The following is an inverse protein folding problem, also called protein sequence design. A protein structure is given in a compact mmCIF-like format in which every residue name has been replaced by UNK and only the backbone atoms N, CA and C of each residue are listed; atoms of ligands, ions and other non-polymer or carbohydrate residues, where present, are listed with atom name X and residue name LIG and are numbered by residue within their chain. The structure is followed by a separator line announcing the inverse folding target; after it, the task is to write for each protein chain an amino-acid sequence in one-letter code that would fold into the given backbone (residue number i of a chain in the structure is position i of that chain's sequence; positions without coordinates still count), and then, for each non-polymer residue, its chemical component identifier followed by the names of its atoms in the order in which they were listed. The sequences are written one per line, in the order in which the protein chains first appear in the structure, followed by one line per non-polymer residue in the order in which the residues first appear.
data_IF_430000149806
#
_entry.id   IF_430000149806
#
_cell.length_a   1.000
_cell.length_b   1.000
_cell.length_c   1.000
_cell.angle_alpha   90.00
_cell.angle_beta   90.00
_cell.angle_gamma   90.00
#
_symmetry.space_group_name_H-M   'P 1'
#
loop_
_entity.id
_entity.type
_entity.pdbx_description
1 polymer ?
#
# COMPACT_ATOMS: atom_id res chain seq x y z
N UNK A 1 10.69 2.02 -34.78
CA UNK A 1 11.03 0.76 -34.22
C UNK A 1 10.51 -0.56 -34.19
N UNK A 2 11.39 -1.49 -35.00
CA UNK A 2 10.17 -2.55 -34.94
C UNK A 2 10.47 -3.29 -33.74
N UNK A 3 9.52 -3.33 -33.12
CA UNK A 3 9.57 -4.27 -31.41
C UNK A 3 9.42 -5.56 -31.99
N UNK A 4 10.86 -5.78 -30.73
CA UNK A 4 11.19 -7.34 -30.48
C UNK A 4 9.64 -7.77 -30.07
N UNK A 5 9.77 -9.49 -30.46
CA UNK A 5 8.45 -9.94 -29.62
C UNK A 5 8.86 -9.88 -28.03
N UNK A 6 7.79 -9.48 -27.19
CA UNK A 6 7.56 -9.11 -25.69
C UNK A 6 8.00 -10.41 -25.01
N UNK A 7 8.38 -10.17 -24.24
CA UNK A 7 8.76 -10.83 -22.96
C UNK A 7 7.51 -11.13 -21.88
N UNK A 8 7.73 -12.08 -20.70
CA UNK A 8 6.83 -12.62 -20.17
C UNK A 8 6.22 -10.98 -19.14
N UNK A 9 5.33 -10.42 -19.03
CA UNK A 9 4.99 -9.24 -18.29
C UNK A 9 5.15 -9.72 -16.50
N UNK A 10 6.60 -9.00 -16.58
CA UNK A 10 6.88 -9.45 -14.55
C UNK A 10 7.72 -7.83 -14.13
N UNK A 11 7.88 -7.99 -13.26
CA UNK A 11 8.05 -6.72 -12.20
C UNK A 11 9.59 -7.34 -11.33
N UNK A 12 10.12 -6.14 -10.84
CA UNK A 12 11.28 -6.45 -10.57
C UNK A 12 11.03 -5.88 -8.87
N UNK A 13 11.12 -6.91 -7.72
CA UNK A 13 10.90 -6.42 -6.21
C UNK A 13 12.18 -7.04 -5.58
N UNK A 14 13.41 -5.44 -5.21
CA UNK A 14 14.67 -6.17 -4.76
C UNK A 14 15.26 -6.94 -5.83
N UNK A 15 15.99 -8.22 -5.65
CA UNK A 15 16.85 -9.09 -6.42
C UNK A 15 15.62 -10.28 -6.91
N UNK A 16 14.30 -10.22 -6.80
CA UNK A 16 13.08 -10.81 -7.24
C UNK A 16 12.55 -10.44 -8.53
N UNK A 17 12.34 -11.43 -9.14
CA UNK A 17 11.83 -11.46 -10.62
C UNK A 17 10.12 -12.60 -10.10
N UNK A 18 9.33 -11.45 -10.66
CA UNK A 18 7.31 -11.60 -10.19
C UNK A 18 7.01 -11.31 -11.62
N UNK A 19 5.99 -12.30 -11.62
CA UNK A 19 5.14 -12.59 -13.17
C UNK A 19 3.97 -11.82 -12.61
N UNK A 20 3.16 -10.84 -13.07
CA UNK A 20 1.99 -9.94 -13.54
C UNK A 20 1.01 -11.37 -13.41
N UNK A 21 0.07 -11.74 -12.59
CA UNK A 21 -0.86 -13.08 -12.92
C UNK A 21 -2.23 -12.98 -12.71
N UNK A 22 -3.06 -13.16 -13.16
CA UNK A 22 -4.58 -13.36 -12.69
C UNK A 22 -5.33 -14.84 -12.65
N UNK A 23 -6.07 -14.98 -11.35
CA UNK A 23 -6.50 -15.75 -10.91
C UNK A 23 -8.20 -15.82 -11.39
N UNK A 24 -8.54 -17.15 -11.26
CA UNK A 24 -10.18 -17.37 -11.42
C UNK A 24 -10.81 -16.57 -10.16
N UNK A 25 -11.89 -15.63 -11.31
CA UNK A 25 -12.74 -14.91 -10.57
C UNK A 25 -12.79 -13.81 -9.61
N UNK A 26 -11.10 -13.60 -10.21
CA UNK A 26 -11.17 -12.16 -9.18
C UNK A 26 -10.42 -11.33 -10.43
N UNK A 27 -10.27 -9.53 -9.90
CA UNK A 27 -10.31 -8.32 -10.67
C UNK A 27 -8.77 -8.33 -10.40
N UNK A 28 -8.10 -8.82 -9.57
CA UNK A 28 -7.02 -8.43 -8.72
C UNK A 28 -5.60 -8.57 -9.26
N UNK A 29 -4.52 -8.41 -9.53
CA UNK A 29 -3.74 -8.71 -10.24
C UNK A 29 -2.66 -9.11 -9.12
N UNK A 30 -2.07 -10.45 -9.33
CA UNK A 30 -1.04 -11.58 -8.28
C UNK A 30 -0.09 -11.46 -8.54
N UNK A 31 0.98 -11.95 -7.88
CA UNK A 31 2.19 -11.95 -8.14
C UNK A 31 2.95 -13.53 -8.13
N UNK A 32 3.58 -13.78 -8.96
CA UNK A 32 3.84 -15.13 -8.72
C UNK A 32 5.68 -15.10 -8.73
N UNK A 33 6.11 -16.57 -7.87
CA UNK A 33 7.21 -16.17 -8.13
C UNK A 33 8.49 -16.56 -9.02
N UNK A 34 9.07 -16.43 -9.48
CA UNK A 34 10.24 -16.89 -10.50
C UNK A 34 10.91 -17.76 -9.63
N UNK A 35 11.18 -19.81 -9.70
CA UNK A 35 11.28 -20.38 -9.15
C UNK A 35 12.91 -20.40 -9.32
N UNK A 36 13.62 -20.94 -8.59
CA UNK A 36 15.15 -21.19 -8.66
C UNK A 36 14.93 -22.53 -9.35
N UNK A 37 16.06 -23.05 -9.90
CA UNK A 37 15.91 -24.58 -10.23
C UNK A 37 16.49 -25.43 -9.12
N UNK A 38 16.10 -26.32 -8.57
CA UNK A 38 15.17 -27.15 -9.38
C UNK A 38 13.77 -27.56 -9.53
N UNK A 39 13.00 -26.86 -8.48
CA UNK A 39 11.75 -26.79 -8.26
C UNK A 39 11.07 -26.67 -10.05
N UNK A 40 10.08 -27.85 -10.05
CA UNK A 40 9.40 -28.03 -10.98
C UNK A 40 7.73 -26.55 -10.93
N UNK A 41 8.70 -25.66 -11.71
CA UNK A 41 7.92 -23.80 -12.28
C UNK A 41 6.93 -24.79 -13.36
N UNK A 42 6.03 -24.08 -13.85
CA UNK A 42 5.44 -23.50 -15.04
C UNK A 42 5.15 -22.44 -15.77
N UNK A 43 4.84 -22.63 -17.34
CA UNK A 43 4.77 -21.51 -17.70
C UNK A 43 4.13 -20.23 -17.55
N UNK A 44 4.37 -19.25 -18.10
CA UNK A 44 3.36 -18.00 -18.39
C UNK A 44 2.23 -18.12 -18.52
N UNK A 45 2.24 -18.65 -19.69
CA UNK A 45 0.54 -19.33 -20.56
C UNK A 45 0.67 -20.83 -19.62
N UNK A 46 -1.01 -21.12 -19.53
CA UNK A 46 -1.47 -22.42 -19.66
C UNK A 46 -2.36 -22.90 -20.60
N UNK A 47 -1.68 -24.01 -21.14
CA UNK A 47 -2.57 -24.21 -22.24
C UNK A 47 -3.60 -24.71 -22.06
N UNK A 48 -4.24 -25.13 -21.17
CA UNK A 48 -5.65 -25.20 -21.27
C UNK A 48 -6.73 -23.70 -20.86
N UNK A 49 -6.13 -22.63 -21.02
CA UNK A 49 -6.70 -21.44 -21.45
C UNK A 49 -6.76 -20.60 -22.72
N UNK A 50 -6.09 -21.14 -23.61
CA UNK A 50 -6.04 -20.72 -24.74
C UNK A 50 -6.66 -21.93 -25.84
N UNK A 51 -7.63 -22.55 -25.21
CA UNK A 51 -8.64 -23.40 -25.90
C UNK A 51 -9.90 -22.68 -26.61
N UNK A 52 -10.16 -22.10 -26.21
CA UNK A 52 -11.14 -21.20 -26.87
C UNK A 52 -11.78 -19.98 -28.28
N UNK A 53 -10.52 -19.43 -28.40
CA UNK A 53 -10.45 -19.01 -29.60
C UNK A 53 -9.44 -19.11 -30.50
N UNK A 54 -8.61 -19.75 -31.70
CA UNK A 54 -7.27 -19.74 -32.08
C UNK A 54 -6.89 -18.39 -32.40
N UNK A 55 -8.29 -17.15 -32.52
CA UNK A 55 -7.24 -15.83 -33.16
C UNK A 55 -6.63 -15.74 -31.56
N UNK A 56 -6.38 -15.73 -30.63
CA UNK A 56 -5.93 -15.10 -29.39
C UNK A 56 -4.72 -15.72 -29.17
N UNK A 57 -4.67 -17.05 -29.36
CA UNK A 57 -3.17 -17.94 -29.44
C UNK A 57 -2.46 -17.08 -30.45
N UNK A 58 -3.17 -16.64 -32.05
CA UNK A 58 -2.41 -16.03 -32.89
C UNK A 58 -1.75 -14.66 -32.32
N UNK A 59 -2.85 -14.23 -32.24
CA UNK A 59 -2.12 -12.35 -31.73
C UNK A 59 -1.59 -12.45 -30.52
N UNK A 60 -1.35 -13.66 -29.50
CA UNK A 60 -0.24 -13.69 -28.88
C UNK A 60 1.25 -13.93 -29.09
N UNK A 61 1.19 -15.17 -30.55
CA UNK A 61 1.82 -15.55 -31.06
C UNK A 61 2.89 -14.03 -31.76
N UNK A 62 1.88 -13.18 -32.70
CA UNK A 62 2.59 -12.23 -33.17
C UNK A 62 3.04 -11.59 -32.08
N UNK A 63 2.70 -11.19 -30.96
CA UNK A 63 3.23 -9.86 -29.95
C UNK A 63 4.21 -10.71 -28.90
N UNK A 64 4.44 -11.72 -28.55
CA UNK A 64 5.16 -12.38 -27.89
C UNK A 64 6.07 -13.12 -27.62
N UNK A 65 7.35 -13.27 -27.13
CA UNK A 65 7.90 -14.29 -27.11
C UNK A 65 7.68 -15.62 -26.57
N UNK A 66 6.95 -16.69 -27.39
CA UNK A 66 6.30 -18.10 -26.80
C UNK A 66 6.98 -18.26 -25.69
N UNK A 67 8.54 -18.60 -26.66
CA UNK A 67 9.85 -19.51 -26.02
C UNK A 67 9.88 -19.04 -24.74
N UNK A 68 9.72 -17.97 -24.46
CA UNK A 68 9.60 -17.18 -22.90
C UNK A 68 8.37 -17.17 -22.39
N UNK A 69 7.56 -17.63 -22.68
CA UNK A 69 6.36 -17.70 -22.06
C UNK A 69 6.27 -18.85 -21.60
N UNK A 70 6.21 -19.88 -22.55
CA UNK A 70 6.43 -21.31 -22.01
C UNK A 70 7.35 -21.92 -21.23
N UNK A 71 8.36 -21.05 -20.87
CA UNK A 71 9.35 -21.86 -19.94
C UNK A 71 9.19 -21.65 -18.63
N UNK A 72 9.57 -22.72 -18.13
CA UNK A 72 8.81 -23.69 -16.95
C UNK A 72 9.61 -22.76 -15.93
N UNK A 73 9.57 -21.88 -15.60
CA UNK A 73 10.52 -21.03 -14.76
C UNK A 73 9.36 -20.17 -13.02
N UNK A 74 7.96 -20.32 -13.44
CA UNK A 74 7.35 -20.01 -12.39
C UNK A 74 6.62 -20.46 -11.59
N UNK A 75 6.59 -20.28 -9.90
CA UNK A 75 5.89 -21.13 -9.04
C UNK A 75 4.12 -21.36 -9.75
N UNK A 76 4.04 -22.60 -8.92
CA UNK A 76 2.44 -23.23 -9.52
C UNK A 76 1.52 -22.28 -8.86
N UNK A 77 1.72 -21.95 -7.42
CA UNK A 77 1.19 -20.74 -6.81
C UNK A 77 1.45 -19.18 -6.94
N UNK A 78 0.36 -18.33 -6.96
CA UNK A 78 0.94 -17.25 -6.49
C UNK A 78 2.00 -16.95 -5.23
N UNK A 79 2.87 -15.98 -4.58
CA UNK A 79 3.29 -15.69 -3.51
C UNK A 79 2.44 -15.79 -2.38
N UNK A 80 0.74 -14.98 -2.79
CA UNK A 80 -0.32 -15.15 -1.69
C UNK A 80 -0.70 -16.19 -1.18
N UNK A 81 -0.41 -17.87 -1.99
CA UNK A 81 -1.02 -19.13 -2.00
C UNK A 81 -1.79 -19.31 -2.77
N UNK A 82 -2.77 -18.67 -3.77
CA UNK A 82 -3.87 -18.56 -4.51
C UNK A 82 -3.13 -19.64 -6.10
N UNK A 83 -3.51 -20.29 -6.82
CA UNK A 83 -3.63 -21.24 -7.66
C UNK A 83 -4.34 -20.03 -8.67
N UNK A 84 -3.53 -19.66 -10.10
CA UNK A 84 -3.23 -18.78 -11.14
C UNK A 84 -3.85 -19.31 -12.37
N UNK A 85 -4.21 -18.49 -13.19
CA UNK A 85 -4.52 -19.31 -14.42
C UNK A 85 -3.73 -19.12 -15.46
N UNK A 86 -2.89 -17.61 -15.70
CA UNK A 86 -2.84 -17.23 -17.07
C UNK A 86 -1.69 -15.74 -16.33
N UNK A 87 -0.81 -15.72 -16.60
CA UNK A 87 -0.51 -14.05 -16.97
C UNK A 87 -0.62 -13.29 -16.96
N UNK A 88 -1.07 -11.33 -16.50
CA UNK A 88 -1.54 -10.59 -16.95
C UNK A 88 -1.52 -9.90 -18.34
N UNK A 89 -1.97 -9.45 -19.20
CA UNK A 89 -1.38 -8.99 -20.49
C UNK A 89 -0.33 -7.44 -19.96
N UNK A 90 0.84 -7.27 -20.72
CA UNK A 90 2.06 -5.98 -20.69
C UNK A 90 1.90 -5.32 -21.73
N UNK A 91 3.04 -4.78 -22.37
CA UNK A 91 3.47 -4.19 -23.43
C UNK A 91 3.07 -4.99 -24.48
N UNK A 92 2.67 -5.80 -24.69
CA UNK A 92 2.05 -6.81 -25.77
C UNK A 92 0.94 -6.77 -26.18
N UNK A 93 0.09 -5.69 -24.98
CA UNK A 93 -1.35 -5.91 -24.81
C UNK A 93 -1.80 -7.05 -24.16
N UNK A 94 -3.53 -6.99 -24.60
CA UNK A 94 -3.87 -8.28 -24.18
C UNK A 94 -3.04 -9.82 -24.45
N UNK A 95 -3.70 -10.84 -23.14
CA UNK A 95 -3.03 -12.06 -23.86
C UNK A 95 -4.47 -12.96 -23.86
N UNK A 96 -5.69 -12.43 -23.87
CA UNK A 96 -6.89 -12.82 -24.39
C UNK A 96 -7.99 -11.97 -24.44
N UNK A 97 -8.67 -11.91 -24.87
CA UNK A 97 -9.89 -10.71 -25.43
C UNK A 97 -10.58 -10.30 -24.49
N UNK A 98 -10.67 -10.95 -23.03
CA UNK A 98 -11.56 -10.87 -21.90
C UNK A 98 -10.46 -9.99 -20.81
N UNK A 99 -9.29 -9.48 -21.01
CA UNK A 99 -8.90 -9.16 -20.02
C UNK A 99 -7.98 -7.71 -20.68
N UNK A 100 -7.76 -6.54 -19.78
CA UNK A 100 -6.77 -5.80 -20.60
C UNK A 100 -5.42 -5.80 -19.32
N UNK A 101 -4.62 -5.29 -20.22
CA UNK A 101 -3.00 -5.52 -19.61
C UNK A 101 -2.97 -4.45 -17.94
N UNK A 102 -2.26 -4.97 -17.15
CA UNK A 102 -1.97 -4.73 -16.03
C UNK A 102 -0.44 -4.47 -15.76
N UNK A 103 -0.42 -3.44 -15.08
CA UNK A 103 1.35 -2.59 -14.74
C UNK A 103 1.73 -2.73 -13.60
N UNK A 104 0.90 -3.59 -12.38
CA UNK A 104 0.79 -3.17 -11.18
C UNK A 104 -0.21 -4.52 -10.26
N UNK A 105 0.92 -5.27 -9.54
CA UNK A 105 -0.04 -5.97 -9.10
C UNK A 105 -1.11 -4.80 -8.00
N UNK A 106 -2.43 -5.66 -7.77
CA UNK A 106 -3.38 -4.53 -6.93
C UNK A 106 -3.59 -5.75 -5.72
N UNK A 107 -3.63 -7.02 -6.17
CA UNK A 107 -3.81 -8.16 -4.65
C UNK A 107 -2.90 -7.51 -3.52
N UNK A 108 -3.67 -7.17 -2.59
CA UNK A 108 -3.53 -6.41 -1.18
C UNK A 108 -2.02 -7.68 -0.02
N UNK A 109 -2.75 -8.33 -0.41
CA UNK A 109 -2.09 -9.76 0.42
C UNK A 109 -0.54 -9.73 -0.44
N UNK A 110 -0.39 -9.69 -2.10
CA UNK A 110 0.72 -10.04 -2.72
C UNK A 110 1.87 -8.77 -2.22
N UNK A 111 1.33 -7.66 -2.39
CA UNK A 111 1.79 -6.02 -1.95
C UNK A 111 2.42 -6.31 -0.10
N UNK A 112 1.78 -6.67 0.50
CA UNK A 112 2.22 -7.00 1.59
C UNK A 112 3.38 -7.65 1.92
N UNK A 113 3.31 -9.36 0.64
CA UNK A 113 4.58 -9.61 0.99
C UNK A 113 5.97 -9.58 -0.10
N UNK A 114 5.50 -8.96 -0.80
CA UNK A 114 6.27 -7.81 -1.87
C UNK A 114 7.03 -7.34 -1.21
N UNK A 115 6.45 -6.51 0.04
CA UNK A 115 7.26 -5.04 0.65
C UNK A 115 8.68 -6.33 1.97
N UNK A 116 8.29 -7.67 2.27
CA UNK A 116 9.77 -8.29 2.95
C UNK A 116 10.59 -8.79 2.11
N UNK A 117 10.50 -7.96 0.61
CA UNK A 117 11.58 -8.63 -0.16
C UNK A 117 12.85 -7.27 -0.08
N UNK A 118 11.62 -5.93 0.16
CA UNK A 118 13.16 -4.88 0.94
C UNK A 118 13.73 -4.79 1.91
N UNK A 119 15.08 -4.80 2.32
CA UNK A 119 15.18 -4.59 3.79
C UNK A 119 14.34 -3.73 4.24
N UNK A 120 14.16 -3.73 5.57
CA UNK A 120 13.65 -3.05 6.99
C UNK A 120 14.23 -1.81 6.84
N UNK A 121 13.53 -0.66 6.75
CA UNK A 121 14.02 0.87 6.57
C UNK A 121 14.83 0.98 8.42
N UNK A 122 15.85 1.44 8.10
CA UNK A 122 16.20 2.16 9.68
C UNK A 122 15.07 2.70 10.21
N UNK A 123 14.99 2.54 11.48
CA UNK A 123 14.13 3.49 12.10
C UNK A 123 14.92 4.46 12.68
N UNK A 124 14.73 5.94 12.09
CA UNK A 124 14.42 6.97 12.74
C UNK A 124 14.70 7.48 14.20
N UNK A 125 15.85 7.80 14.82
CA UNK A 125 16.31 7.93 16.38
C UNK A 125 14.99 9.09 16.58
N UNK A 126 14.42 9.70 15.56
CA UNK A 126 13.43 10.95 15.97
C UNK A 126 12.12 9.53 16.37
N UNK A 127 11.88 8.40 16.45
CA UNK A 127 10.52 8.11 16.32
C UNK A 127 9.92 7.36 17.80
N UNK A 128 10.96 7.61 18.97
CA UNK A 128 10.74 7.27 20.37
C UNK A 128 10.09 8.94 20.74
N UNK A 129 10.84 9.99 20.34
CA UNK A 129 10.89 11.26 21.05
C UNK A 129 9.49 11.71 20.79
N UNK A 130 9.22 11.43 19.45
CA UNK A 130 7.80 12.08 18.37
C UNK A 130 6.68 11.41 19.04
N UNK A 131 7.01 9.96 19.23
CA UNK A 131 6.13 8.84 20.00
C UNK A 131 5.66 9.44 21.27
N UNK A 132 6.63 9.64 22.23
CA UNK A 132 6.43 10.28 23.13
C UNK A 132 5.75 11.70 23.77
N UNK A 133 6.31 12.48 22.67
CA UNK A 133 5.13 14.39 22.11
C UNK A 133 3.66 13.53 22.13
N UNK A 134 3.70 12.16 21.32
CA UNK A 134 2.37 12.62 20.72
C UNK A 134 1.24 12.00 21.72
N UNK A 135 1.96 10.95 22.77
CA UNK A 135 1.33 10.40 24.02
C UNK A 135 1.26 11.35 24.79
N UNK A 136 2.13 12.56 25.24
CA UNK A 136 1.72 13.56 25.82
C UNK A 136 0.15 14.39 25.36
N UNK A 137 0.47 14.84 23.77
CA UNK A 137 -0.94 15.20 23.50
C UNK A 137 -2.07 14.28 23.66
N UNK A 138 -2.15 13.43 23.13
CA UNK A 138 -3.34 12.47 23.59
C UNK A 138 -3.67 12.46 25.06
N UNK A 139 -2.76 12.60 26.10
CA UNK A 139 -3.23 12.57 27.20
C UNK A 139 -3.78 13.93 27.30
N UNK A 140 -3.13 15.26 27.01
CA UNK A 140 -4.10 16.40 27.37
C UNK A 140 -5.26 16.69 26.87
N UNK A 141 -4.98 16.40 25.12
CA UNK A 141 -6.10 16.70 24.65
C UNK A 141 -7.21 15.26 23.71
N UNK A 142 -6.80 14.09 24.14
CA UNK A 142 -7.25 13.27 23.62
C UNK A 142 -7.16 13.07 22.42
N UNK A 143 -6.32 13.55 21.55
CA UNK A 143 -5.97 13.41 20.42
C UNK A 143 -4.66 14.53 19.90
N UNK A 144 -4.35 13.56 18.90
CA UNK A 144 -3.20 14.38 18.58
C UNK A 144 -2.12 13.90 16.74
N UNK A 145 -2.13 15.34 16.27
CA UNK A 145 -1.75 14.97 15.02
C UNK A 145 -0.21 14.84 14.52
N UNK A 146 0.42 14.03 13.84
CA UNK A 146 1.27 14.08 13.04
C UNK A 146 1.88 14.30 11.75
N UNK A 147 2.61 15.62 11.38
CA UNK A 147 2.72 16.01 10.21
C UNK A 147 3.99 15.36 8.97
N UNK A 148 3.67 15.31 8.11
CA UNK A 148 5.50 15.43 7.21
C UNK A 148 6.23 14.05 7.53
N UNK A 149 5.21 12.90 8.08
CA UNK A 149 6.06 11.50 8.83
C UNK A 149 6.27 10.72 7.53
N UNK A 150 7.50 10.56 6.69
CA UNK A 150 8.22 9.62 5.87
C UNK A 150 7.34 8.17 6.28
N UNK A 151 7.07 7.99 5.06
CA UNK A 151 6.56 6.53 4.66
C UNK A 151 7.00 5.70 4.83
N UNK A 152 8.04 5.42 4.85
CA UNK A 152 8.69 4.38 5.38
C UNK A 152 9.45 4.31 7.13
N UNK A 153 8.70 5.59 7.71
CA UNK A 153 8.62 5.40 9.50
C UNK A 153 7.27 5.46 9.81
N UNK A 154 6.40 5.62 9.16
CA UNK A 154 5.13 5.67 9.82
C UNK A 154 4.81 4.22 10.12
N UNK A 155 4.85 3.17 10.05
CA UNK A 155 4.45 1.82 10.53
C UNK A 155 5.29 1.80 11.86
N UNK A 156 7.08 2.22 12.04
CA UNK A 156 7.24 2.00 13.38
C UNK A 156 7.01 3.12 14.46
N UNK A 157 6.55 4.45 14.22
CA UNK A 157 5.84 5.61 14.71
C UNK A 157 4.88 5.06 15.07
N UNK A 158 3.46 4.38 13.91
CA UNK A 158 2.68 4.25 14.90
C UNK A 158 2.92 2.92 15.79
N UNK A 159 3.26 2.10 15.40
CA UNK A 159 3.69 1.09 16.54
C UNK A 159 4.14 1.15 18.03
N UNK A 160 5.10 2.33 17.98
CA UNK A 160 5.47 3.26 19.04
C UNK A 160 4.55 3.91 19.78
N UNK A 161 3.75 4.53 19.39
CA UNK A 161 2.94 5.57 20.31
C UNK A 161 1.67 4.57 20.35
N UNK A 162 1.56 3.12 19.83
CA UNK A 162 0.17 2.42 20.44
C UNK A 162 1.07 1.34 21.57
N UNK A 163 2.12 1.62 21.53
CA UNK A 163 2.81 0.57 22.55
C UNK A 163 3.08 1.59 23.96
N UNK A 164 3.06 2.98 23.55
CA UNK A 164 3.50 3.69 24.70
C UNK A 164 1.68 4.20 25.26
N UNK A 165 0.69 4.39 24.25
CA UNK A 165 -0.38 4.94 25.01
C UNK A 165 -0.89 3.35 25.82
N UNK A 166 -0.29 2.16 25.15
CA UNK A 166 -1.13 1.04 26.41
C UNK A 166 -0.59 0.93 27.37
N UNK A 167 0.87 1.09 27.07
CA UNK A 167 1.49 1.08 28.56
C UNK A 167 1.13 2.24 29.80
N UNK A 168 1.17 3.46 29.03
CA UNK A 168 0.71 4.88 30.36
C UNK A 168 -0.36 5.39 30.33
N UNK A 169 -1.41 4.89 29.36
CA UNK A 169 -2.83 5.71 29.47
C UNK A 169 -3.54 4.33 29.57
N UNK A 170 -2.93 3.15 29.19
CA UNK A 170 -4.19 1.93 29.21
C UNK A 170 -5.20 1.73 28.49
N UNK A 171 -5.34 2.54 27.58
CA UNK A 171 -6.88 2.66 26.95
C UNK A 171 -6.72 2.36 25.40
N UNK A 172 -7.39 1.88 24.43
CA UNK A 172 -7.21 1.44 23.13
C UNK A 172 -7.49 3.18 22.50
N UNK A 173 -6.10 3.04 21.36
CA UNK A 173 -6.19 4.07 20.69
C UNK A 173 -6.88 3.52 19.14
N UNK A 174 -7.43 5.08 19.00
CA UNK A 174 -7.23 5.00 16.93
C UNK A 174 -6.37 5.38 16.30
N UNK A 175 -5.44 4.97 15.48
CA UNK A 175 -4.66 5.65 14.16
C UNK A 175 -4.89 5.82 12.67
N UNK A 176 -4.85 6.79 12.33
CA UNK A 176 -5.74 7.35 11.14
C UNK A 176 -3.92 7.75 10.33
N UNK A 177 -4.24 7.23 9.12
CA UNK A 177 -3.40 7.28 8.18
C UNK A 177 -3.69 8.11 6.84
N UNK A 178 -3.73 9.44 6.66
CA UNK A 178 -3.85 9.86 5.42
C UNK A 178 -2.51 10.71 4.32
N UNK A 179 -1.93 10.54 3.37
CA UNK A 179 -0.91 10.82 2.66
C UNK A 179 -0.07 10.91 3.51
N UNK A 180 0.69 12.01 4.34
CA UNK A 180 1.98 12.12 5.23
C UNK A 180 1.68 12.89 6.50
N UNK A 181 0.17 12.54 6.97
CA UNK A 181 -0.74 12.93 7.66
C UNK A 181 -1.03 11.85 9.04
N UNK A 182 -0.36 11.55 9.94
CA UNK A 182 -0.87 10.56 10.61
C UNK A 182 -1.76 11.51 12.59
N UNK A 183 -2.86 10.64 12.52
CA UNK A 183 -3.86 11.31 13.55
C UNK A 183 -4.16 10.03 14.21
N UNK A 184 -3.80 10.34 15.68
CA UNK A 184 -4.23 9.71 17.10
C UNK A 184 -5.26 9.93 17.85
N UNK A 185 -6.49 8.77 18.13
CA UNK A 185 -7.33 9.58 19.02
C UNK A 185 -7.47 8.29 19.94
N UNK A 186 -7.63 8.92 21.55
CA UNK A 186 -8.14 7.97 22.19
C UNK A 186 -9.28 8.77 22.80
N UNK A 187 -10.57 7.82 22.40
CA UNK A 187 -12.01 8.60 22.50
C UNK A 187 -12.55 8.22 23.53
N UNK A 188 -11.88 7.64 24.82
CA UNK A 188 -12.28 7.90 25.99
C UNK A 188 -11.48 8.90 26.94
N UNK A 189 -10.58 9.64 26.17
CA UNK A 189 -9.97 11.19 26.62
C UNK A 189 -10.45 11.93 26.15
N UNK A 190 -11.16 12.09 24.96
CA UNK A 190 -11.44 12.93 24.33
C UNK A 190 -12.64 13.44 25.15
N UNK A 191 -12.78 15.14 25.12
CA UNK A 191 -14.40 15.81 25.77
C UNK A 191 -14.77 15.72 24.06
N UNK A 192 -15.94 14.61 24.08
CA UNK A 192 -16.80 15.34 23.01
C UNK A 192 -17.62 16.09 23.30
N UNK A 193 -18.30 16.26 24.60
CA UNK A 193 -19.02 17.63 24.37
C UNK A 193 -18.60 18.78 23.83
N UNK A 194 -17.04 19.38 24.48
CA UNK A 194 -16.20 20.32 23.83
C UNK A 194 -15.89 20.27 22.51
N UNK A 195 -16.11 19.36 21.72
CA UNK A 195 -15.94 19.21 20.47
C UNK A 195 -17.13 19.49 19.35
N UNK A 196 -18.03 18.95 20.10
CA UNK A 196 -19.38 19.24 19.72
C UNK A 196 -20.01 20.48 19.90
N UNK A 197 -19.69 21.38 20.52
CA UNK A 197 -19.63 22.25 20.99
C UNK A 197 -18.82 23.45 20.04
N UNK A 198 -17.63 23.02 19.95
CA UNK A 198 -16.35 23.68 18.75
C UNK A 198 -16.67 23.54 17.44
N UNK A 199 -17.81 22.33 16.64
CA UNK A 199 -18.15 21.94 15.47
C UNK A 199 -19.47 23.00 15.15
N UNK A 200 -20.15 22.85 16.14
CA UNK A 200 -21.51 23.79 16.23
C UNK A 200 -20.93 25.17 16.33
N UNK A 201 -20.38 25.93 16.83
CA UNK A 201 -19.81 27.41 17.07
C UNK A 201 -19.24 27.33 15.74
N UNK A 202 -18.44 26.44 15.07
CA UNK A 202 -17.96 26.62 13.62
C UNK A 202 -18.92 26.78 12.30
N UNK A 203 -20.20 25.67 12.38
CA UNK A 203 -20.99 25.24 11.47
C UNK A 203 -21.95 27.27 11.62
N UNK A 204 -21.74 27.46 12.65
CA UNK A 204 -22.94 28.71 13.00
C UNK A 204 -21.71 29.74 12.27
N UNK A 205 -20.66 29.96 12.95
CA UNK A 205 -20.23 31.36 12.27
C UNK A 205 -19.85 31.37 10.75
N UNK A 206 -19.91 30.08 10.01
CA UNK A 206 -20.44 29.63 8.81
C UNK A 206 -21.39 30.56 7.81
N UNK A 207 -22.52 29.71 8.60
CA UNK A 207 -23.64 29.90 8.21
C UNK A 207 -24.36 31.49 8.70
N UNK A 208 -23.59 31.87 9.56
CA UNK A 208 -24.28 33.37 9.71
C UNK A 208 -23.00 34.38 8.98
N UNK A 209 -22.57 34.21 8.23
CA UNK A 209 -21.72 35.42 7.44
C UNK A 209 -20.65 35.44 8.43
N UNK A 210 -20.25 35.15 9.33
CA UNK A 210 -19.39 36.08 10.23
C UNK A 210 -17.91 35.64 9.26
N UNK A 211 -17.33 36.64 8.44
CA UNK A 211 -16.30 36.30 7.30
C UNK A 211 -14.71 36.14 8.16
N UNK A 212 -14.66 36.11 9.47
CA UNK A 212 -13.50 36.16 10.18
C UNK A 212 -13.67 35.24 10.70
N UNK A 213 -13.88 33.51 10.30
CA UNK A 213 -12.83 32.98 10.82
C UNK A 213 -10.98 33.57 11.42
N UNK A 214 -10.65 33.40 12.55
CA UNK A 214 -9.83 33.45 13.31
C UNK A 214 -8.61 33.59 12.05
N UNK A 215 -8.52 35.08 11.53
CA UNK A 215 -7.04 35.35 10.51
C UNK A 215 -5.77 33.99 10.73
N UNK A 216 -5.57 34.27 12.37
CA UNK A 216 -4.85 32.77 13.04
C UNK A 216 -5.31 31.90 12.93
N UNK A 217 -5.36 30.76 12.30
CA UNK A 217 -5.56 29.25 12.90
C UNK A 217 -5.17 29.01 14.64
N UNK A 218 -5.94 28.70 15.21
CA UNK A 218 -4.82 28.55 16.47
C UNK A 218 -4.40 28.05 16.18
N UNK A 219 -2.86 28.20 16.78
CA UNK A 219 -1.55 27.53 17.18
C UNK A 219 -2.52 25.86 17.54
N UNK A 220 -2.19 24.84 16.99
CA UNK A 220 -2.78 23.85 17.23
C UNK A 220 -1.68 22.56 18.02
N UNK A 221 -2.11 23.11 18.96
CA UNK A 221 -1.02 22.60 20.06
C UNK A 221 -0.77 20.76 20.05
N UNK A 222 -1.99 20.16 19.51
CA UNK A 222 -2.17 19.19 19.43
C UNK A 222 -1.14 18.72 18.31
N UNK A 223 -0.83 19.22 17.12
CA UNK A 223 -0.03 19.09 16.23
C UNK A 223 1.67 19.04 15.77
N UNK A 224 1.77 18.05 15.95
CA UNK A 224 3.45 17.82 15.78
C UNK A 224 3.95 17.64 14.73
N UNK A 225 4.62 18.34 13.40
CA UNK A 225 5.79 18.61 13.06
C UNK A 225 6.47 17.61 12.66
N UNK A 226 6.93 16.19 12.11
CA UNK A 226 8.13 15.60 11.95
C UNK A 226 9.35 16.53 11.71
N UNK A 227 9.34 17.24 10.73
CA UNK A 227 10.25 18.04 10.05
C UNK A 227 10.48 19.36 11.20
N UNK A 228 10.04 19.60 11.99
CA UNK A 228 10.26 20.55 13.52
C UNK A 228 11.66 20.45 14.02
N UNK A 229 11.99 18.96 13.83
CA UNK A 229 13.61 18.17 14.18
C UNK A 229 14.71 17.81 13.03
N UNK A 230 15.35 19.15 13.27
CA UNK A 230 16.72 19.39 12.39
C UNK A 230 17.65 18.23 13.58
N UNK A 231 18.41 16.76 12.92
CA UNK A 231 19.48 16.61 13.61
C UNK A 231 20.14 17.66 13.20
N UNK A 232 21.43 18.06 14.06
CA UNK A 232 23.00 18.83 13.74
C UNK A 232 23.81 18.10 12.85
#
# INVERSE_FOLDING_TARGET
MPEGLRRPNVITAGTSQLLLAVVSGGEAVHLVRRNNPPEAGRGALSDAHFYQADSDRELVKRRYDLAALEEPVWAQTTICGRAWLVMAGGDGGPVSRYREPAFAPTCRRCLALMDRLFPAPAVDERVPVVAQLVVDLVRQHGYAEVRRVPGDQLSALRKAIRLLIKQQIGQPCRTFVHDDLLMVACESLGDHEAEQRAAVEAVEAVLLGREQLPAVRPVREWVVSWSAWKQG
#
